data_IF_103366148348
#
_entry.id   IF_103366148348
#
_cell.length_a   1.000
_cell.length_b   1.000
_cell.length_c   1.000
_cell.angle_alpha   90.00
_cell.angle_beta   90.00
_cell.angle_gamma   90.00
#
_symmetry.space_group_name_H-M   'P 1'
#
loop_
_entity.id
_entity.type
_entity.pdbx_description
1 polymer ?
#
# COMPACT_ATOMS: atom_id res chain seq x y z
N UNK A 1 -27.87 24.66 -33.85
CA UNK A 1 -27.04 25.39 -33.11
C UNK A 1 -25.88 24.25 -32.90
N UNK A 2 -24.80 24.35 -33.25
CA UNK A 2 -24.07 22.76 -33.57
C UNK A 2 -23.16 22.84 -32.53
N UNK A 3 -23.44 21.14 -31.38
CA UNK A 3 -22.79 21.41 -30.29
C UNK A 3 -21.34 21.28 -30.88
N UNK A 4 -20.40 21.92 -30.14
CA UNK A 4 -18.67 21.79 -30.12
C UNK A 4 -18.33 20.80 -28.81
N UNK A 5 -17.53 19.92 -28.71
CA UNK A 5 -17.13 18.46 -27.95
C UNK A 5 -16.17 19.77 -27.18
N UNK A 6 -16.10 20.51 -26.07
CA UNK A 6 -15.22 20.70 -24.98
C UNK A 6 -13.67 20.07 -25.52
N UNK A 7 -12.54 20.77 -25.20
CA UNK A 7 -11.48 19.95 -25.69
C UNK A 7 -10.74 19.13 -24.56
N UNK A 8 -10.20 18.03 -24.24
CA UNK A 8 -10.05 17.00 -24.04
C UNK A 8 -8.35 17.60 -23.21
N UNK A 9 -8.09 17.77 -22.13
CA UNK A 9 -6.66 18.01 -21.74
C UNK A 9 -5.82 16.20 -22.14
N UNK A 10 -4.71 16.99 -22.44
CA UNK A 10 -3.91 15.60 -22.94
C UNK A 10 -2.59 15.50 -21.92
N UNK A 11 -2.84 15.75 -20.52
CA UNK A 11 -2.29 15.32 -19.46
C UNK A 11 -3.18 15.14 -18.27
N UNK A 12 -3.41 14.20 -17.51
CA UNK A 12 -4.09 14.34 -16.35
C UNK A 12 -3.51 14.18 -14.94
N UNK A 13 -3.20 14.58 -14.77
CA UNK A 13 -2.43 14.67 -13.02
C UNK A 13 -3.86 14.58 -12.01
N UNK A 14 -3.95 13.80 -11.12
CA UNK A 14 -4.81 13.12 -10.44
C UNK A 14 -4.98 13.93 -9.04
N UNK A 15 -3.82 14.43 -8.62
CA UNK A 15 -3.54 14.44 -6.95
C UNK A 15 -4.05 16.36 -6.53
N UNK A 16 -3.75 16.72 -7.22
CA UNK A 16 -4.12 18.49 -6.71
C UNK A 16 -5.01 19.32 -7.07
N UNK A 17 -5.57 19.00 -7.93
CA UNK A 17 -6.68 20.12 -8.61
C UNK A 17 -8.70 19.74 -7.96
N UNK A 18 -8.55 18.91 -6.64
CA UNK A 18 -9.89 18.66 -6.23
C UNK A 18 -10.06 19.29 -4.95
N UNK A 19 -8.87 20.46 -4.46
CA UNK A 19 -9.21 21.35 -3.72
C UNK A 19 -9.68 22.36 -3.77
N UNK A 20 -9.02 22.70 -5.23
CA UNK A 20 -9.87 24.43 -5.40
C UNK A 20 -11.41 24.48 -5.81
N UNK A 21 -11.60 23.31 -6.39
CA UNK A 21 -13.56 23.43 -7.11
C UNK A 21 -14.08 22.83 -5.78
N UNK A 22 -13.54 23.02 -4.44
CA UNK A 22 -14.86 22.26 -3.30
C UNK A 22 -15.82 23.40 -2.47
N UNK A 23 -15.33 24.82 -3.04
CA UNK A 23 -15.95 25.93 -2.75
C UNK A 23 -17.12 26.41 -2.87
N UNK A 24 -17.58 25.93 -3.77
CA UNK A 24 -19.13 27.21 -4.79
C UNK A 24 -20.12 26.45 -5.31
N UNK A 25 -20.07 25.25 -5.33
CA UNK A 25 -21.46 24.73 -5.79
C UNK A 25 -21.70 23.05 -5.20
N UNK A 26 -23.07 23.34 -4.82
CA UNK A 26 -23.70 22.42 -3.69
C UNK A 26 -23.91 21.10 -4.14
N UNK A 27 -23.23 20.19 -4.41
CA UNK A 27 -23.47 18.83 -4.50
C UNK A 27 -24.27 17.97 -4.16
N UNK A 28 -24.57 17.14 -4.61
CA UNK A 28 -26.17 16.11 -4.21
C UNK A 28 -25.02 14.72 -3.37
N UNK A 29 -25.54 14.45 -2.57
CA UNK A 29 -24.59 13.77 -1.76
C UNK A 29 -24.17 12.23 -2.07
N UNK A 30 -24.27 11.59 -3.58
CA UNK A 30 -23.53 10.06 -3.54
C UNK A 30 -22.73 10.21 -4.84
N UNK A 31 -21.47 10.01 -4.98
CA UNK A 31 -20.55 9.64 -5.51
C UNK A 31 -21.25 8.62 -5.81
N UNK A 32 -21.47 8.00 -7.90
CA UNK A 32 -22.15 6.95 -7.94
C UNK A 32 -20.19 6.49 -8.20
N UNK A 33 -20.21 5.11 -7.85
CA UNK A 33 -19.27 4.14 -8.07
C UNK A 33 -19.14 4.21 -9.59
N UNK A 34 -17.99 4.64 -10.26
CA UNK A 34 -18.55 4.06 -11.78
C UNK A 34 -17.19 2.69 -11.46
N UNK A 35 -18.33 1.83 -12.59
CA UNK A 35 -17.45 0.28 -12.42
C UNK A 35 -16.27 0.62 -13.34
N UNK A 36 -15.37 0.22 -13.12
CA UNK A 36 -13.74 0.30 -13.68
C UNK A 36 -13.77 -1.41 -14.52
N UNK A 37 -14.15 -1.07 -16.13
CA UNK A 37 -14.05 -2.12 -16.95
C UNK A 37 -12.44 -2.69 -17.71
N UNK A 38 -11.57 -4.02 -17.15
CA UNK A 38 -10.79 -4.44 -17.06
C UNK A 38 -10.91 -5.45 -18.58
N UNK A 39 -9.88 -5.85 -19.69
CA UNK A 39 -9.46 -6.81 -20.28
C UNK A 39 -8.64 -7.83 -19.73
N UNK A 40 -9.03 -9.39 -19.39
CA UNK A 40 -8.51 -10.52 -18.72
C UNK A 40 -7.68 -11.41 -20.76
N UNK A 41 -6.43 -11.57 -19.93
CA UNK A 41 -5.91 -12.59 -20.63
C UNK A 41 -7.31 -14.06 -20.47
N UNK A 42 -6.90 -14.74 -21.79
CA UNK A 42 -7.64 -16.36 -21.40
C UNK A 42 -7.02 -17.03 -20.44
N UNK A 43 -5.54 -17.13 -19.86
CA UNK A 43 -5.45 -17.26 -18.69
C UNK A 43 -5.37 -16.86 -17.68
N UNK A 44 -6.09 -15.79 -17.45
CA UNK A 44 -6.28 -14.74 -16.31
C UNK A 44 -8.30 -15.31 -15.98
N UNK A 45 -8.77 -15.41 -16.81
CA UNK A 45 -10.07 -15.90 -17.11
C UNK A 45 -10.14 -17.27 -16.54
N UNK A 46 -9.46 -18.11 -16.90
CA UNK A 46 -9.40 -19.75 -16.37
C UNK A 46 -8.97 -19.76 -14.88
N UNK A 47 -8.17 -18.96 -14.04
CA UNK A 47 -7.62 -19.13 -13.15
C UNK A 47 -8.85 -18.61 -12.57
N UNK A 48 -10.09 -17.33 -12.55
CA UNK A 48 -11.05 -16.95 -12.19
C UNK A 48 -11.98 -17.80 -12.31
N UNK A 49 -12.22 -18.31 -13.25
CA UNK A 49 -13.29 -19.47 -13.36
C UNK A 49 -13.40 -20.33 -12.34
N UNK A 50 -12.01 -20.63 -12.32
CA UNK A 50 -11.52 -22.20 -11.45
C UNK A 50 -11.89 -21.61 -10.19
N UNK A 51 -11.33 -20.23 -9.50
CA UNK A 51 -11.35 -20.17 -8.44
C UNK A 51 -12.86 -19.93 -7.70
N UNK A 52 -13.98 -19.18 -8.95
CA UNK A 52 -15.37 -19.89 -8.71
C UNK A 52 -16.19 -20.69 -8.37
N UNK A 53 -15.66 -21.79 -9.39
CA UNK A 53 -16.33 -23.17 -9.65
C UNK A 53 -15.62 -23.99 -8.10
N UNK A 54 -14.61 -23.44 -7.62
CA UNK A 54 -14.46 -23.77 -5.96
C UNK A 54 -15.22 -23.56 -4.88
N UNK A 55 -15.98 -22.80 -5.78
CA UNK A 55 -17.53 -22.59 -4.43
C UNK A 55 -16.76 -21.38 -3.28
N UNK A 56 -15.70 -20.86 -3.56
CA UNK A 56 -14.84 -20.02 -2.52
C UNK A 56 -15.24 -18.63 -2.54
N UNK A 57 -15.72 -18.13 -3.56
CA UNK A 57 -16.01 -16.23 -4.06
C UNK A 57 -16.95 -16.67 -4.59
N UNK A 58 -17.53 -16.00 -4.70
CA UNK A 58 -19.38 -16.05 -4.68
C UNK A 58 -18.95 -15.01 -6.35
N UNK A 59 -18.40 -13.87 -6.31
CA UNK A 59 -18.39 -13.27 -7.54
C UNK A 59 -16.76 -12.82 -8.11
N UNK A 60 -16.85 -12.64 -9.55
CA UNK A 60 -15.22 -12.03 -9.86
C UNK A 60 -14.20 -10.79 -9.16
N UNK A 61 -15.32 -9.80 -8.56
CA UNK A 61 -14.62 -8.54 -7.50
C UNK A 61 -14.07 -9.06 -6.17
N UNK A 62 -14.69 -10.18 -5.67
CA UNK A 62 -14.35 -10.35 -4.50
C UNK A 62 -12.80 -11.15 -4.98
N UNK A 63 -12.96 -12.02 -5.77
CA UNK A 63 -11.55 -12.34 -6.37
C UNK A 63 -10.38 -11.41 -7.02
N UNK A 64 -10.22 -10.57 -7.27
CA UNK A 64 -10.25 -9.29 -8.08
C UNK A 64 -9.62 -8.70 -6.29
N UNK A 65 -10.39 -8.61 -5.42
CA UNK A 65 -10.03 -7.35 -4.55
C UNK A 65 -8.96 -8.50 -3.64
N UNK A 66 -9.20 -9.92 -3.31
CA UNK A 66 -8.39 -10.11 -2.67
C UNK A 66 -7.05 -10.60 -2.96
N UNK A 67 -6.30 -10.91 -4.24
CA UNK A 67 -5.08 -11.29 -5.22
C UNK A 67 -4.88 -9.53 -4.79
N UNK A 68 -5.53 -8.24 -4.98
CA UNK A 68 -4.98 -7.16 -5.18
C UNK A 68 -4.44 -6.79 -3.70
N UNK A 69 -5.32 -7.57 -2.12
CA UNK A 69 -4.56 -7.96 -1.07
C UNK A 69 -3.01 -8.48 -1.06
N UNK A 70 -2.93 -9.40 -1.70
CA UNK A 70 -1.95 -10.18 -1.54
C UNK A 70 -1.15 -9.41 -2.26
N UNK A 71 -0.80 -8.44 -3.46
CA UNK A 71 -0.50 -7.97 -3.95
C UNK A 71 0.34 -6.09 -2.79
N UNK A 72 -0.94 -6.30 -2.19
CA UNK A 72 -0.29 -5.04 -1.04
C UNK A 72 0.18 -5.62 0.07
N UNK A 73 0.17 -6.70 0.43
CA UNK A 73 1.02 -7.47 1.66
C UNK A 73 2.58 -8.16 0.92
N UNK A 74 2.19 -8.19 -0.12
CA UNK A 74 3.83 -8.87 -1.00
C UNK A 74 4.72 -7.25 -0.82
N UNK A 75 4.15 -6.36 -0.94
CA UNK A 75 4.80 -5.16 -1.52
C UNK A 75 5.01 -4.35 -0.30
N UNK A 76 3.95 -4.30 0.51
CA UNK A 76 4.53 -4.12 2.08
C UNK A 76 6.22 -4.75 2.47
N UNK A 77 5.91 -6.45 2.23
CA UNK A 77 6.83 -7.00 2.98
C UNK A 77 8.23 -6.95 1.93
N UNK A 78 8.16 -6.42 0.72
CA UNK A 78 9.35 -6.37 0.08
C UNK A 78 10.14 -5.15 0.52
N UNK A 79 9.32 -3.67 1.02
CA UNK A 79 9.62 -2.65 1.40
C UNK A 79 9.90 -2.68 3.29
N UNK A 80 9.56 -3.64 3.44
CA UNK A 80 10.52 -4.09 4.98
C UNK A 80 11.52 -5.17 4.81
N UNK A 81 11.95 -5.67 3.79
CA UNK A 81 13.08 -6.43 3.41
C UNK A 81 13.97 -5.59 3.57
N UNK A 82 14.03 -4.46 1.77
CA UNK A 82 14.85 -3.78 1.67
C UNK A 82 15.40 -2.48 2.85
N UNK A 83 14.26 -1.86 4.32
CA UNK A 83 14.81 -1.75 5.26
C UNK A 83 15.46 -2.28 6.56
N UNK A 84 15.04 -3.64 6.35
CA UNK A 84 15.65 -4.98 7.32
C UNK A 84 17.39 -4.98 6.94
N UNK A 85 17.49 -5.13 5.00
CA UNK A 85 18.78 -5.27 4.49
C UNK A 85 19.41 -4.31 5.25
N UNK A 86 19.05 -2.78 4.87
CA UNK A 86 19.81 -1.62 4.82
C UNK A 86 19.77 -1.58 6.58
N UNK A 87 19.50 -2.02 7.51
CA UNK A 87 19.97 -2.05 9.15
C UNK A 87 21.09 -3.13 9.48
N UNK A 88 20.99 -4.20 8.73
CA UNK A 88 21.54 -4.87 8.60
C UNK A 88 23.25 -4.58 7.89
N UNK A 89 23.52 -4.00 6.89
CA UNK A 89 24.98 -3.74 6.75
C UNK A 89 25.30 -2.30 7.38
N UNK A 90 24.51 -1.58 8.06
CA UNK A 90 24.93 -0.36 8.42
C UNK A 90 25.39 -1.20 10.25
N UNK A 91 24.61 -1.85 10.45
CA UNK A 91 25.32 -2.85 11.97
C UNK A 91 26.22 -3.70 11.56
N UNK A 92 26.71 -4.34 10.39
CA UNK A 92 27.66 -5.12 9.95
C UNK A 92 28.73 -4.33 10.02
N UNK A 93 29.04 -3.19 9.32
CA UNK A 93 29.81 -1.91 9.56
C UNK A 93 30.42 -1.56 10.93
N UNK A 94 29.19 -1.27 11.69
CA UNK A 94 29.52 -0.76 12.91
C UNK A 94 30.00 -1.58 13.35
N UNK A 95 29.89 -2.98 13.38
CA UNK A 95 30.55 -4.35 14.12
C UNK A 95 31.49 -4.10 13.54
N UNK A 96 32.55 -4.08 12.38
CA UNK A 96 33.48 -4.13 11.66
C UNK A 96 34.39 -3.26 12.23
N UNK A 97 33.81 -1.90 12.63
CA UNK A 97 34.52 -0.59 13.20
C UNK A 97 34.73 -0.68 15.26
N UNK A 98 34.35 -2.21 15.55
CA UNK A 98 34.30 -2.08 16.84
C UNK A 98 33.35 -1.70 17.74
N UNK A 99 32.67 -0.70 17.14
CA UNK A 99 31.17 0.04 18.04
C UNK A 99 29.99 -0.99 18.58
N UNK A 100 30.42 -2.45 19.27
CA UNK A 100 29.38 -3.76 18.89
C UNK A 100 29.72 -3.21 20.64
N UNK A 101 28.46 -3.38 21.42
CA UNK A 101 28.53 -3.74 22.89
C UNK A 101 28.18 -5.12 23.23
N UNK A 102 29.14 -5.65 24.39
CA UNK A 102 28.80 -6.80 24.88
C UNK A 102 27.29 -6.68 25.14
N UNK A 103 26.33 -8.22 25.04
CA UNK A 103 25.30 -8.23 25.31
C UNK A 103 24.51 -7.81 26.97
N UNK A 104 25.29 -8.80 27.51
CA UNK A 104 24.83 -8.11 29.31
C UNK A 104 24.92 -7.07 29.61
N UNK A 105 26.00 -6.15 28.73
CA UNK A 105 25.98 -4.69 29.09
C UNK A 105 24.61 -3.77 28.08
N UNK A 106 24.29 -4.15 27.13
CA UNK A 106 23.42 -3.96 26.20
C UNK A 106 21.82 -4.24 27.31
N UNK A 107 21.53 -5.22 27.72
CA UNK A 107 20.70 -5.83 28.51
C UNK A 107 20.65 -4.95 29.84
N UNK A 108 21.68 -4.74 30.38
CA UNK A 108 21.61 -3.57 31.38
C UNK A 108 21.07 -2.25 31.30
N UNK A 109 21.62 -1.94 30.16
CA UNK A 109 21.28 -0.46 29.38
C UNK A 109 19.23 -0.43 29.40
N UNK A 110 19.18 -1.54 28.80
CA UNK A 110 17.34 -1.53 28.28
C UNK A 110 16.70 -2.00 29.65
N UNK A 111 17.14 -2.37 30.90
CA UNK A 111 16.36 -2.17 31.71
C UNK A 111 16.72 -1.30 32.89
N UNK A 112 17.40 -0.81 32.55
CA UNK A 112 17.78 0.72 33.36
C UNK A 112 16.93 2.21 32.87
N UNK A 113 16.76 2.19 31.63
CA UNK A 113 15.53 3.13 30.34
C UNK A 113 14.72 2.60 31.10
N UNK A 114 14.17 1.60 31.16
CA UNK A 114 12.55 1.12 31.35
C UNK A 114 12.31 1.39 32.50
N UNK A 115 13.39 1.29 33.79
CA UNK A 115 12.90 2.26 35.35
C UNK A 115 12.77 3.31 35.21
N UNK A 116 13.67 4.14 34.44
CA UNK A 116 13.63 5.63 34.46
C UNK A 116 12.17 6.36 33.99
N UNK A 117 11.82 5.16 33.15
CA UNK A 117 10.47 6.08 32.62
C UNK A 117 8.97 5.17 33.03
N UNK A 118 8.95 4.85 34.10
CA UNK A 118 8.09 4.50 34.94
C UNK A 118 8.24 5.45 36.35
N UNK A 119 9.01 6.10 36.51
CA UNK A 119 9.15 7.22 37.71
C UNK A 119 8.48 8.56 36.95
N UNK A 120 7.66 8.92 36.03
CA UNK A 120 7.26 10.13 35.36
C UNK A 120 5.84 9.95 35.52
#
# INVERSE_FOLDING_TARGET
>A
MRWRSPPQPSHYDWTEDWVKYKFNYNLPTATPFLPMSITLTPQQEQIIQAQLASGRYTNVSEIIADALRLLEKRDRYNLWVEEVCAKIDIAAEQLDRGEGIDGETAIAQIRAKFHQGHQV
#
